data_IF_709354291888
#
_entry.id   IF_709354291888
#
_cell.length_a   1.000
_cell.length_b   1.000
_cell.length_c   1.000
_cell.angle_alpha   90.00
_cell.angle_beta   90.00
_cell.angle_gamma   90.00
#
_symmetry.space_group_name_H-M   'P 1'
#
loop_
_entity.id
_entity.type
_entity.pdbx_description
1 polymer ?
#
# COMPACT_ATOMS: atom_id res chain seq x y z
N UNK A 1 50.80 -10.73 0.14
CA UNK A 1 51.78 -10.58 -1.07
C UNK A 1 50.38 -10.34 -1.88
N UNK A 2 51.61 -9.07 -2.50
CA UNK A 2 50.41 -8.35 -4.01
C UNK A 2 49.67 -7.79 -4.06
N UNK A 3 49.79 -6.79 -4.15
CA UNK A 3 49.37 -5.39 -4.66
C UNK A 3 48.80 -5.77 -6.24
N UNK A 4 48.16 -4.97 -6.99
CA UNK A 4 48.41 -4.13 -7.92
C UNK A 4 46.75 -3.44 -8.62
N UNK A 5 47.19 -1.95 -8.35
CA UNK A 5 47.02 -0.81 -9.28
C UNK A 5 47.88 -1.33 -10.17
N UNK A 6 46.35 -0.79 -11.60
CA UNK A 6 47.48 0.55 -11.90
C UNK A 6 46.45 1.54 -13.49
N UNK A 7 46.42 2.49 -12.23
CA UNK A 7 46.90 3.83 -13.03
C UNK A 7 46.47 4.00 -14.65
N UNK A 8 45.88 4.94 -14.83
CA UNK A 8 45.68 6.22 -15.77
C UNK A 8 45.98 5.58 -16.94
N UNK A 9 45.14 6.31 -18.68
CA UNK A 9 45.39 6.69 -19.46
C UNK A 9 44.59 8.18 -19.75
N UNK A 10 45.23 9.17 -19.84
CA UNK A 10 44.90 10.53 -19.82
C UNK A 10 45.26 10.86 -22.14
N UNK A 11 44.32 10.61 -23.04
CA UNK A 11 44.41 11.14 -23.92
C UNK A 11 43.86 12.23 -24.32
N UNK A 12 44.39 14.13 -24.23
CA UNK A 12 44.70 14.88 -25.31
C UNK A 12 44.70 14.19 -26.22
N UNK A 13 43.95 14.78 -27.21
CA UNK A 13 44.07 15.45 -28.84
C UNK A 13 42.68 16.38 -29.40
N UNK A 14 43.44 17.56 -29.18
CA UNK A 14 43.50 18.57 -30.10
C UNK A 14 42.75 18.94 -31.53
N UNK A 15 42.33 20.18 -30.84
CA UNK A 15 41.77 21.37 -31.99
C UNK A 15 42.22 21.15 -32.97
N UNK A 16 41.12 21.16 -34.60
CA UNK A 16 41.54 22.34 -35.72
C UNK A 16 39.79 22.99 -36.07
N UNK A 17 40.17 24.11 -36.30
CA UNK A 17 39.48 25.29 -37.06
C UNK A 17 38.95 25.45 -38.72
N UNK A 18 38.27 25.04 -38.92
CA UNK A 18 37.97 26.25 -39.78
C UNK A 18 36.78 26.33 -40.48
N UNK A 19 36.17 27.72 -40.25
CA UNK A 19 35.12 28.36 -40.67
C UNK A 19 34.70 28.33 -42.31
N UNK A 20 33.21 28.26 -42.28
CA UNK A 20 32.74 28.60 -43.21
C UNK A 20 31.03 28.88 -43.05
N UNK A 21 30.65 30.10 -43.39
CA UNK A 21 29.44 30.61 -43.20
C UNK A 21 28.02 30.12 -44.12
N UNK A 22 27.17 29.95 -43.62
CA UNK A 22 25.93 29.64 -44.22
C UNK A 22 24.94 29.97 -43.27
N UNK A 23 23.67 31.10 -43.12
CA UNK A 23 22.61 31.54 -42.16
C UNK A 23 21.48 30.32 -42.45
N UNK A 24 21.24 29.86 -41.52
CA UNK A 24 19.82 29.13 -41.56
C UNK A 24 19.38 29.37 -40.39
N UNK A 25 18.07 30.03 -40.00
CA UNK A 25 17.66 30.53 -38.75
C UNK A 25 17.38 29.16 -37.63
N UNK A 26 18.35 28.92 -37.16
CA UNK A 26 17.64 27.98 -35.71
C UNK A 26 16.29 28.38 -34.70
N UNK A 27 15.24 28.57 -35.10
CA UNK A 27 14.10 28.10 -34.80
C UNK A 27 14.44 28.07 -33.23
N UNK A 28 14.03 28.93 -32.23
CA UNK A 28 14.28 28.31 -31.00
C UNK A 28 13.05 27.86 -30.60
N UNK A 29 12.94 26.09 -30.43
CA UNK A 29 12.24 25.41 -30.17
C UNK A 29 12.33 25.17 -28.98
N UNK A 30 12.09 24.43 -28.05
CA UNK A 30 10.95 25.00 -27.01
C UNK A 30 10.78 24.86 -25.90
N UNK A 31 11.17 25.85 -24.84
CA UNK A 31 10.88 25.87 -23.30
C UNK A 31 9.22 25.40 -22.85
N UNK A 32 8.55 25.65 -23.82
CA UNK A 32 7.50 24.95 -23.73
C UNK A 32 6.58 23.72 -23.46
N UNK A 33 7.48 22.77 -24.16
CA UNK A 33 7.26 21.44 -23.62
C UNK A 33 7.72 20.95 -22.39
N UNK A 34 8.36 21.94 -21.42
CA UNK A 34 8.17 21.18 -20.16
C UNK A 34 7.13 21.56 -19.33
N UNK A 35 6.61 22.76 -19.44
CA UNK A 35 5.72 23.27 -18.64
C UNK A 35 4.42 22.48 -19.04
N UNK A 36 4.09 21.97 -20.28
CA UNK A 36 2.84 21.11 -20.00
C UNK A 36 2.58 19.61 -19.76
N UNK A 37 4.09 18.99 -19.31
CA UNK A 37 4.09 18.26 -18.88
C UNK A 37 4.02 18.37 -17.20
N UNK A 38 4.60 19.47 -16.78
CA UNK A 38 4.72 19.55 -15.52
C UNK A 38 3.29 19.96 -14.90
N UNK A 39 2.48 20.35 -15.51
CA UNK A 39 1.16 20.91 -15.56
C UNK A 39 0.46 19.61 -15.55
N UNK A 40 0.61 18.78 -17.14
CA UNK A 40 -0.42 16.97 -16.68
C UNK A 40 0.06 16.33 -15.39
N UNK A 41 0.84 16.42 -14.90
CA UNK A 41 1.76 15.92 -13.67
C UNK A 41 1.02 17.00 -12.51
N UNK A 42 1.00 17.88 -12.52
CA UNK A 42 0.43 18.26 -11.17
C UNK A 42 -1.23 18.24 -11.47
N UNK A 43 -1.64 17.63 -12.62
CA UNK A 43 -3.37 17.71 -12.13
C UNK A 43 -3.85 16.20 -12.45
N UNK A 44 -3.02 15.29 -12.25
CA UNK A 44 -3.08 14.28 -11.29
C UNK A 44 -2.86 13.48 -10.19
N UNK A 45 -3.04 14.86 -9.13
CA UNK A 45 -2.94 14.75 -7.54
C UNK A 45 -4.27 14.25 -7.41
N UNK A 46 -4.01 13.48 -6.49
CA UNK A 46 -5.68 12.72 -5.70
C UNK A 46 -6.29 14.00 -5.18
N UNK A 47 -7.35 14.76 -5.56
CA UNK A 47 -8.06 15.73 -4.77
C UNK A 47 -9.01 15.57 -4.60
N UNK A 48 -10.08 15.81 -3.71
CA UNK A 48 -11.75 15.59 -3.72
C UNK A 48 -12.43 15.55 -4.76
N UNK A 49 -12.94 14.16 -4.56
CA UNK A 49 -13.59 13.54 -5.72
C UNK A 49 -13.07 12.96 -7.00
N UNK A 50 -11.32 12.80 -6.70
CA UNK A 50 -10.81 11.68 -7.42
C UNK A 50 -11.39 10.72 -7.54
N UNK A 51 -11.50 9.74 -8.48
CA UNK A 51 -11.27 8.20 -8.48
C UNK A 51 -9.86 7.52 -8.48
N UNK A 52 -9.66 7.06 -7.94
CA UNK A 52 -8.00 6.55 -7.31
C UNK A 52 -8.04 4.87 -7.19
N UNK A 53 -7.21 4.91 -8.30
CA UNK A 53 -7.06 2.81 -8.22
C UNK A 53 -5.42 2.87 -7.46
N UNK A 54 -5.27 2.22 -6.21
CA UNK A 54 -4.30 1.91 -5.62
C UNK A 54 -3.95 0.45 -5.28
N UNK A 55 -2.67 0.03 -5.24
CA UNK A 55 -2.54 -1.31 -4.83
C UNK A 55 -1.79 -0.81 -2.90
N UNK A 56 -2.46 -2.22 -2.20
CA UNK A 56 -2.25 -1.78 -1.11
C UNK A 56 -1.72 -2.62 -0.73
N UNK A 57 -0.67 -2.97 0.62
CA UNK A 57 -0.31 -4.50 1.44
C UNK A 57 0.37 -3.85 2.97
N UNK A 58 -0.90 -4.83 3.47
CA UNK A 58 -1.02 -4.64 4.50
C UNK A 58 -0.49 -5.75 5.68
N UNK A 59 0.19 -5.16 6.33
CA UNK A 59 1.08 -6.01 7.31
C UNK A 59 1.14 -5.58 9.21
N UNK A 60 1.01 -6.51 9.91
CA UNK A 60 1.26 -6.78 10.77
C UNK A 60 2.51 -6.71 11.62
N UNK A 61 2.93 -5.38 12.47
CA UNK A 61 4.26 -5.71 13.06
C UNK A 61 4.31 -6.85 13.85
N UNK A 62 5.70 -7.52 13.44
CA UNK A 62 5.98 -8.47 14.71
C UNK A 62 5.51 -9.63 13.84
N UNK A 63 4.22 -10.18 13.13
CA UNK A 63 3.54 -11.30 12.61
C UNK A 63 4.44 -11.59 11.43
N UNK A 64 4.84 -12.62 11.35
CA UNK A 64 5.76 -13.75 9.60
C UNK A 64 4.45 -14.20 9.27
N UNK A 65 4.18 -13.80 8.11
CA UNK A 65 3.24 -14.44 6.95
C UNK A 65 1.72 -14.10 6.85
N UNK A 66 1.64 -12.81 7.63
CA UNK A 66 -0.28 -12.32 7.00
C UNK A 66 0.20 -10.67 6.45
N UNK A 67 0.37 -10.95 5.15
CA UNK A 67 0.64 -10.13 4.52
C UNK A 67 -1.13 -10.13 3.60
N UNK A 68 -1.85 -8.35 3.92
CA UNK A 68 -3.38 -8.76 2.78
C UNK A 68 -3.02 -7.58 1.96
N UNK A 69 -2.75 -7.91 0.62
CA UNK A 69 -2.67 -7.21 -0.43
C UNK A 69 -4.05 -7.54 -1.52
N UNK A 70 -3.88 -5.90 -2.00
CA UNK A 70 -5.16 -6.01 -3.04
C UNK A 70 -4.88 -4.94 -3.47
N UNK A 71 -5.46 -4.67 -4.99
CA UNK A 71 -5.93 -3.85 -5.35
C UNK A 71 -7.31 -3.10 -5.56
N UNK A 72 -7.71 -1.67 -4.81
CA UNK A 72 -8.63 -1.18 -4.68
C UNK A 72 -8.77 0.41 -5.33
N UNK A 73 -10.26 0.59 -5.73
CA UNK A 73 -10.47 1.97 -6.56
C UNK A 73 -11.60 1.84 -5.40
N UNK A 74 -11.31 3.73 -5.26
CA UNK A 74 -12.57 3.95 -4.90
C UNK A 74 -12.65 6.04 -5.00
N UNK A 75 -13.24 6.34 -4.37
CA UNK A 75 -13.10 7.92 -4.70
C UNK A 75 -12.94 8.85 -3.25
N UNK A 76 -11.69 9.65 -3.46
CA UNK A 76 -11.64 10.29 -2.35
C UNK A 76 -12.47 11.39 -1.92
N UNK A 77 -12.97 11.74 -0.84
CA UNK A 77 -13.82 12.02 0.04
C UNK A 77 -15.09 11.12 0.18
N UNK A 78 -15.39 9.69 -0.30
CA UNK A 78 -16.02 9.15 0.09
C UNK A 78 -16.29 7.81 1.23
N UNK A 79 -15.04 7.89 2.04
CA UNK A 79 -14.71 7.10 3.00
C UNK A 79 -14.72 5.70 2.35
N UNK A 80 -14.30 4.92 1.39
CA UNK A 80 -14.67 3.79 0.87
C UNK A 80 -13.75 2.98 1.08
N UNK A 81 -12.24 3.58 1.85
CA UNK A 81 -11.41 2.64 2.45
C UNK A 81 -11.32 3.04 3.74
N UNK A 82 -10.05 2.85 4.61
CA UNK A 82 -9.87 3.46 5.97
C UNK A 82 -9.71 4.94 6.00
N UNK A 83 -10.01 5.65 6.58
CA UNK A 83 -10.35 7.26 6.55
C UNK A 83 -9.18 8.04 6.67
N UNK A 84 -8.28 7.23 7.64
CA UNK A 84 -6.84 7.29 7.88
C UNK A 84 -6.05 7.37 6.58
N UNK A 85 -6.23 6.10 5.95
CA UNK A 85 -5.36 5.71 4.83
C UNK A 85 -6.13 6.73 3.86
N UNK A 86 -7.08 7.24 3.60
CA UNK A 86 -7.59 7.97 2.60
C UNK A 86 -7.30 9.30 2.94
N UNK A 87 -6.89 10.20 3.82
CA UNK A 87 -6.20 11.01 4.26
C UNK A 87 -4.82 11.29 4.18
N UNK A 88 -3.71 10.06 4.01
CA UNK A 88 -3.17 10.37 3.68
C UNK A 88 -1.97 9.89 2.42
N UNK A 89 -3.11 9.47 1.47
CA UNK A 89 -3.02 9.81 -0.32
C UNK A 89 -3.41 10.38 -0.87
N UNK A 90 -3.86 11.67 -0.30
CA UNK A 90 -4.15 13.44 -0.69
C UNK A 90 -2.75 13.55 -1.04
N UNK A 91 -3.07 14.56 -2.48
CA UNK A 91 -2.39 14.98 -3.02
C UNK A 91 -0.93 13.56 -3.86
N UNK A 92 -1.25 12.61 -3.48
CA UNK A 92 -0.22 11.66 -3.86
C UNK A 92 -0.64 11.77 -5.58
N UNK A 93 0.51 11.10 -6.34
CA UNK A 93 0.81 10.72 -7.81
C UNK A 93 0.09 9.55 -8.63
N UNK A 94 0.07 9.16 -9.42
CA UNK A 94 0.18 7.61 -9.97
C UNK A 94 2.05 7.65 -10.25
N UNK A 95 2.30 6.08 -9.51
CA UNK A 95 3.29 5.73 -8.93
C UNK A 95 4.01 5.96 -7.96
N UNK A 96 3.63 6.96 -7.39
CA UNK A 96 4.07 7.35 -5.96
C UNK A 96 3.71 6.27 -4.78
N UNK A 97 4.67 5.81 -3.98
CA UNK A 97 4.07 5.09 -3.36
C UNK A 97 4.67 5.24 -1.42
N UNK A 98 3.93 5.13 -0.54
CA UNK A 98 3.96 5.89 0.79
C UNK A 98 3.34 4.55 1.97
N UNK A 99 4.30 4.68 3.17
CA UNK A 99 3.88 3.76 3.97
C UNK A 99 3.26 4.44 4.61
N UNK A 100 2.12 3.99 5.68
CA UNK A 100 1.52 4.19 6.68
C UNK A 100 1.23 3.55 7.63
N UNK A 101 1.03 3.70 8.68
CA UNK A 101 0.98 2.79 10.07
C UNK A 101 0.00 3.34 10.81
N UNK A 102 -1.02 2.71 10.97
CA UNK A 102 -2.50 2.83 11.61
C UNK A 102 -2.42 2.39 12.72
N UNK A 103 -3.16 3.01 13.75
CA UNK A 103 -3.88 2.19 14.68
C UNK A 103 -5.13 1.31 14.81
N UNK A 104 -5.06 0.48 15.40
CA UNK A 104 -6.04 -0.57 15.55
C UNK A 104 -7.33 -0.12 15.32
N UNK A 105 -7.89 1.39 16.17
CA UNK A 105 -8.99 2.05 15.80
C UNK A 105 -9.01 2.64 14.64
N UNK A 106 -8.37 3.05 13.95
CA UNK A 106 -7.69 3.95 12.67
C UNK A 106 -8.10 2.33 11.53
N UNK A 107 -7.84 1.21 11.77
CA UNK A 107 -8.05 -0.36 11.14
C UNK A 107 -8.80 -0.59 11.31
N UNK A 108 -8.65 -2.13 11.61
CA UNK A 108 -10.53 -3.07 11.62
C UNK A 108 -10.81 -3.04 13.78
N UNK A 109 -10.39 -2.07 14.06
CA UNK A 109 -11.37 -1.32 15.48
C UNK A 109 -10.54 -2.34 16.50
N UNK A 110 -10.55 -2.08 17.83
CA UNK A 110 -10.32 -2.61 18.77
C UNK A 110 -10.56 -4.00 18.92
N UNK A 111 -10.01 -4.98 19.92
CA UNK A 111 -10.63 -6.26 20.10
C UNK A 111 -11.71 -5.99 20.96
N UNK A 112 -12.70 -6.75 21.09
CA UNK A 112 -14.02 -6.29 21.53
C UNK A 112 -13.96 -8.12 22.59
N UNK A 113 -14.23 -8.21 24.00
CA UNK A 113 -14.16 -9.43 24.68
C UNK A 113 -15.49 -9.41 24.62
N UNK A 114 -16.63 -8.83 24.30
CA UNK A 114 -18.46 -9.51 23.79
C UNK A 114 -18.84 -9.64 22.99
N UNK A 115 -17.58 -9.95 22.08
CA UNK A 115 -17.42 -10.82 20.85
C UNK A 115 -17.26 -12.18 21.07
N UNK A 116 -16.47 -12.56 22.03
CA UNK A 116 -16.41 -14.04 22.53
C UNK A 116 -17.05 -14.81 23.17
N UNK A 117 -17.71 -15.64 22.39
CA UNK A 117 -18.84 -16.53 22.60
C UNK A 117 -17.87 -17.97 23.19
N UNK A 118 -18.28 -18.36 24.60
CA UNK A 118 -18.53 -19.89 24.84
C UNK A 118 -19.43 -20.59 24.64
N UNK A 119 -18.92 -22.16 23.40
CA UNK A 119 -20.02 -23.02 23.00
C UNK A 119 -19.58 -24.13 23.77
N UNK A 120 -20.51 -25.14 23.92
CA UNK A 120 -19.94 -26.84 23.50
C UNK A 120 -19.02 -27.47 22.69
N UNK A 121 -18.04 -27.69 22.99
CA UNK A 121 -16.95 -28.45 21.96
C UNK A 121 -17.61 -29.34 21.27
N UNK A 122 -19.22 -30.20 21.57
CA UNK A 122 -19.79 -30.93 20.84
C UNK A 122 -20.81 -30.04 19.39
N UNK A 123 -20.62 -28.83 19.71
CA UNK A 123 -21.13 -28.42 18.45
C UNK A 123 -20.27 -28.21 17.44
N UNK A 124 -18.92 -28.10 17.53
CA UNK A 124 -17.50 -27.99 16.66
C UNK A 124 -17.57 -29.16 15.94
N UNK A 125 -16.77 -29.02 14.71
CA UNK A 125 -16.08 -30.21 14.09
C UNK A 125 -15.41 -30.74 14.49
N UNK A 126 -15.11 -32.68 14.40
CA UNK A 126 -14.16 -33.19 15.28
C UNK A 126 -12.72 -32.70 14.87
N UNK A 127 -11.82 -32.58 15.75
CA UNK A 127 -10.20 -32.30 15.71
C UNK A 127 -9.95 -30.71 15.81
N UNK A 128 -10.92 -29.71 15.87
CA UNK A 128 -10.58 -28.40 16.02
C UNK A 128 -9.59 -28.35 16.81
N UNK A 129 -8.76 -27.29 16.67
CA UNK A 129 -8.02 -26.43 17.23
C UNK A 129 -7.86 -25.36 17.40
N UNK A 130 -7.16 -24.47 18.78
CA UNK A 130 -7.37 -23.27 19.12
C UNK A 130 -6.36 -22.41 17.59
N UNK A 131 -6.85 -21.50 17.03
CA UNK A 131 -6.16 -20.40 15.68
C UNK A 131 -7.30 -21.61 14.13
N UNK A 132 -8.37 -21.95 14.35
CA UNK A 132 -9.03 -22.59 13.85
C UNK A 132 -10.31 -21.64 12.97
N UNK A 133 -10.55 -21.51 12.17
CA UNK A 133 -11.64 -20.49 11.67
C UNK A 133 -12.58 -21.63 11.43
N UNK A 134 -13.44 -21.70 12.13
CA UNK A 134 -15.18 -22.27 11.82
C UNK A 134 -16.53 -21.05 11.62
N UNK A 135 -17.11 -21.77 10.54
CA UNK A 135 -18.37 -21.05 10.52
C UNK A 135 -19.96 -21.12 11.10
N UNK A 136 -20.65 -20.42 12.06
CA UNK A 136 -21.61 -21.10 12.37
C UNK A 136 -22.88 -21.40 11.52
N UNK A 137 -23.78 -21.92 11.68
CA UNK A 137 -25.47 -22.06 11.05
C UNK A 137 -25.85 -20.64 10.26
N UNK A 138 -25.41 -19.31 10.48
CA UNK A 138 -25.77 -18.16 10.02
C UNK A 138 -24.79 -17.84 9.41
N UNK A 139 -23.77 -18.41 9.04
CA UNK A 139 -22.44 -18.24 8.79
C UNK A 139 -21.78 -17.12 8.26
N UNK A 140 -21.48 -16.98 9.83
CA UNK A 140 -20.50 -15.82 10.49
C UNK A 140 -19.17 -16.52 10.77
N UNK A 141 -18.08 -16.59 10.36
CA UNK A 141 -16.87 -16.88 10.66
C UNK A 141 -16.43 -16.61 12.14
N UNK A 142 -15.95 -17.92 13.03
CA UNK A 142 -15.10 -16.90 14.25
C UNK A 142 -13.55 -17.72 14.01
N UNK A 143 -12.70 -17.23 14.97
CA UNK A 143 -11.56 -17.82 15.20
C UNK A 143 -11.60 -18.65 16.51
N UNK A 144 -10.87 -19.76 16.79
CA UNK A 144 -11.35 -20.50 17.84
C UNK A 144 -10.22 -20.19 18.88
N UNK A 145 -10.47 -19.33 19.93
CA UNK A 145 -9.48 -18.71 20.97
C UNK A 145 -9.12 -19.88 21.58
N UNK A 146 -9.75 -20.70 21.90
CA UNK A 146 -9.49 -21.79 22.94
C UNK A 146 -10.35 -23.18 23.39
N UNK A 147 -9.67 -24.20 23.36
CA UNK A 147 -10.13 -25.21 23.35
C UNK A 147 -9.80 -25.58 24.52
N UNK A 148 -10.95 -26.44 25.35
CA UNK A 148 -11.24 -26.87 26.77
C UNK A 148 -11.72 -28.15 26.87
N UNK A 149 -11.43 -29.02 27.80
CA UNK A 149 -12.65 -30.47 27.84
C UNK A 149 -13.69 -29.89 28.47
N UNK A 150 -14.41 -30.12 27.04
CA UNK A 150 -15.89 -29.68 27.06
C UNK A 150 -16.49 -28.42 26.36
N UNK A 151 -15.42 -27.39 26.66
CA UNK A 151 -16.28 -26.12 26.00
C UNK A 151 -14.71 -25.52 24.74
N UNK A 152 -15.84 -24.51 24.16
CA UNK A 152 -14.75 -24.05 23.09
C UNK A 152 -14.90 -22.69 23.20
N UNK A 153 -14.04 -21.58 22.91
CA UNK A 153 -14.05 -19.72 22.93
C UNK A 153 -14.26 -19.79 21.29
N UNK A 154 -15.02 -19.01 21.15
CA UNK A 154 -15.10 -18.36 19.71
C UNK A 154 -15.28 -17.32 19.53
N UNK A 155 -13.96 -16.95 19.06
CA UNK A 155 -14.16 -15.12 18.84
C UNK A 155 -14.85 -14.44 17.35
N UNK A 156 -15.52 -13.75 17.77
CA UNK A 156 -16.36 -12.95 16.07
C UNK A 156 -15.45 -12.19 15.93
N UNK A 157 -14.46 -11.54 16.60
CA UNK A 157 -13.46 -10.35 15.91
C UNK A 157 -13.26 -10.56 14.50
N UNK A 158 -12.83 -9.32 14.16
CA UNK A 158 -11.62 -9.44 12.82
C UNK A 158 -10.33 -10.17 13.03
N UNK A 159 -9.70 -11.13 12.70
CA UNK A 159 -8.74 -11.88 13.15
C UNK A 159 -7.88 -10.04 13.05
N UNK A 160 -7.82 -9.08 12.40
CA UNK A 160 -6.65 -8.03 12.94
C UNK A 160 -7.26 -7.33 13.69
N UNK A 161 -8.53 -7.55 14.36
CA UNK A 161 -9.21 -6.30 15.23
C UNK A 161 -7.62 -5.75 16.67
N UNK A 162 -7.92 -4.83 17.24
CA UNK A 162 -6.65 -5.15 18.21
C UNK A 162 -4.83 -4.92 17.88
N UNK A 163 -4.99 -5.07 16.60
CA UNK A 163 -3.80 -4.86 15.85
C UNK A 163 -3.04 -3.54 15.15
N UNK A 164 -2.18 -2.92 15.50
CA UNK A 164 -1.52 -1.82 14.26
C UNK A 164 -1.26 -2.91 12.58
N UNK A 165 -1.62 -2.03 12.51
CA UNK A 165 -1.62 -2.16 10.44
C UNK A 165 0.17 -1.64 10.28
N UNK A 166 0.67 -1.67 9.67
CA UNK A 166 1.24 -1.13 8.41
C UNK A 166 1.59 -1.41 6.74
N UNK A 167 1.05 -0.27 6.30
CA UNK A 167 0.20 -0.04 5.17
C UNK A 167 1.09 -0.07 4.16
N UNK A 168 0.91 -0.19 3.08
CA UNK A 168 2.22 0.23 1.81
C UNK A 168 1.28 0.17 1.00
N UNK A 169 1.20 1.59 0.37
CA UNK A 169 0.24 1.92 -0.80
C UNK A 169 0.73 2.23 -2.02
N UNK A 170 0.56 2.30 -3.04
CA UNK A 170 1.04 2.33 -4.26
C UNK A 170 -0.16 2.93 -5.12
N UNK A 171 -0.39 4.38 -5.23
CA UNK A 171 -0.97 4.40 -6.67
C UNK A 171 -0.64 4.37 -7.62
N UNK A 172 -1.89 3.75 -8.50
CA UNK A 172 -1.57 3.34 -9.96
C UNK A 172 -2.56 4.04 -11.09
N UNK A 173 -3.37 4.15 -10.31
CA UNK A 173 -4.15 5.36 -11.40
C UNK A 173 -4.93 6.86 -10.62
N UNK A 174 -4.77 7.67 -11.08
CA UNK A 174 -5.90 8.47 -10.79
C UNK A 174 -6.59 9.48 -11.49
N UNK A 175 -7.99 9.47 -11.58
CA UNK A 175 -8.66 10.26 -12.49
C UNK A 175 -9.63 11.72 -11.49
N UNK A 176 -9.06 12.31 -12.15
CA UNK A 176 -10.10 13.84 -11.51
C UNK A 176 -11.01 14.01 -12.00
N UNK A 177 -12.46 14.47 -11.15
CA UNK A 177 -13.82 15.05 -11.71
C UNK A 177 -13.67 15.98 -12.74
#
# INVERSE_FOLDING_TARGET
>A
MKRHDPTRASLMVSLACMTLLGGYGVGAEPLQANSSRSREAESLRIVEGSKVTLQYVATVPGSTGIDYGNISEFIQGRHEIFPALEQEVVGMKPGEEKQVELSPEEGFGTHDEGKKMSVPRTLLPPGVKEGDVVQNELGHFATVAEVSDGLAVLDYNHPLAGKPLVVQVKILKVENP
#
